data_IF_440219277558
#
_entry.id   IF_440219277558
#
_cell.length_a   1.000
_cell.length_b   1.000
_cell.length_c   1.000
_cell.angle_alpha   90.00
_cell.angle_beta   90.00
_cell.angle_gamma   90.00
#
_symmetry.space_group_name_H-M   'P 1'
#
loop_
_entity.id
_entity.type
_entity.pdbx_description
1 polymer ?
#
# COMPACT_ATOMS: atom_id res chain seq x y z
N UNK A 1 3.37 -46.57 33.47
CA UNK A 1 2.94 -45.62 32.62
C UNK A 1 4.23 -44.35 32.02
N UNK A 2 4.40 -45.31 30.38
CA UNK A 2 4.93 -43.94 29.31
C UNK A 2 4.10 -42.77 29.73
N UNK A 3 4.37 -41.69 29.49
CA UNK A 3 4.19 -40.50 29.04
C UNK A 3 3.64 -40.25 27.40
N UNK A 4 2.79 -40.20 26.99
CA UNK A 4 2.42 -40.33 25.64
C UNK A 4 2.74 -38.87 25.24
N UNK A 5 3.77 -38.22 25.00
CA UNK A 5 4.30 -36.49 24.22
C UNK A 5 3.23 -36.83 22.91
N UNK A 6 2.38 -36.02 22.79
CA UNK A 6 1.73 -35.51 22.10
C UNK A 6 2.37 -34.23 21.45
N UNK A 7 3.25 -34.47 20.56
CA UNK A 7 3.90 -33.64 19.43
C UNK A 7 3.35 -33.78 17.99
N UNK A 8 2.26 -33.19 18.10
CA UNK A 8 1.37 -33.13 16.63
C UNK A 8 1.77 -31.62 16.49
N UNK A 9 2.92 -30.98 15.87
CA UNK A 9 2.87 -29.66 14.68
C UNK A 9 1.95 -30.55 13.45
N UNK A 10 0.71 -30.09 13.50
CA UNK A 10 -0.33 -30.26 12.66
C UNK A 10 0.16 -29.42 11.58
N UNK A 11 0.99 -29.61 10.92
CA UNK A 11 1.13 -28.40 9.72
C UNK A 11 0.39 -29.09 8.57
N UNK A 12 -1.21 -28.73 8.38
CA UNK A 12 -2.00 -28.89 7.46
C UNK A 12 -1.10 -28.69 6.36
N UNK A 13 -1.19 -29.78 5.89
CA UNK A 13 -1.01 -30.05 4.40
C UNK A 13 -1.82 -29.34 3.27
N UNK A 14 -1.18 -28.31 2.94
CA UNK A 14 -1.83 -27.45 1.98
C UNK A 14 -1.33 -27.51 0.22
N UNK A 15 -2.16 -28.45 -0.56
CA UNK A 15 -1.79 -28.66 -2.02
C UNK A 15 -3.01 -27.86 -2.91
N UNK A 16 -2.60 -26.85 -3.33
CA UNK A 16 -3.22 -26.17 -4.35
C UNK A 16 -3.35 -26.86 -5.75
N UNK A 17 -4.59 -26.98 -6.16
CA UNK A 17 -5.07 -27.76 -7.19
C UNK A 17 -4.99 -27.11 -8.33
N UNK A 18 -5.84 -25.59 -8.65
CA UNK A 18 -6.16 -25.14 -9.68
C UNK A 18 -5.60 -23.50 -9.02
N UNK A 19 -5.43 -22.74 -9.81
CA UNK A 19 -5.69 -21.17 -9.59
C UNK A 19 -6.59 -20.50 -10.49
N UNK A 20 -7.21 -19.52 -10.83
CA UNK A 20 -7.53 -18.88 -11.77
C UNK A 20 -7.30 -17.25 -11.16
N UNK A 21 -6.99 -16.36 -12.12
CA UNK A 21 -7.23 -15.03 -11.70
C UNK A 21 -8.41 -14.01 -12.03
N UNK A 22 -8.71 -13.77 -11.20
CA UNK A 22 -10.58 -13.17 -11.54
C UNK A 22 -9.92 -11.64 -11.02
N UNK A 23 -10.13 -10.55 -12.51
CA UNK A 23 -10.01 -8.73 -12.20
C UNK A 23 -11.59 -8.70 -12.49
N UNK A 24 -12.41 -8.05 -11.72
CA UNK A 24 -13.78 -7.92 -11.23
C UNK A 24 -13.58 -6.34 -12.79
N UNK A 25 -14.61 -6.91 -13.90
CA UNK A 25 -14.67 -6.12 -14.49
C UNK A 25 -15.38 -4.22 -14.48
N UNK A 26 -15.06 -3.29 -15.12
CA UNK A 26 -14.65 -2.40 -14.88
C UNK A 26 -13.73 -0.96 -14.21
N UNK A 27 -12.25 -1.82 -13.90
CA UNK A 27 -11.36 -1.00 -13.80
C UNK A 27 -10.40 -0.20 -14.95
N UNK A 28 -10.47 1.26 -14.83
CA UNK A 28 -10.18 1.90 -16.02
C UNK A 28 -8.65 1.45 -16.07
N UNK A 29 -8.64 1.11 -17.33
CA UNK A 29 -7.25 0.74 -17.67
C UNK A 29 -5.75 1.88 -17.46
N UNK A 30 -6.36 2.90 -17.15
CA UNK A 30 -5.31 4.04 -17.11
C UNK A 30 -5.45 4.40 -15.22
N UNK A 31 -5.68 3.36 -14.37
CA UNK A 31 -6.26 3.40 -13.19
C UNK A 31 -4.75 2.66 -13.08
N UNK A 32 -3.31 3.23 -12.05
CA UNK A 32 -2.73 2.69 -11.22
C UNK A 32 -3.11 0.95 -10.51
N UNK A 33 -4.10 1.34 -10.08
CA UNK A 33 -4.70 -0.53 -9.68
C UNK A 33 -4.43 -1.53 -10.23
N UNK A 34 -5.29 -1.26 -12.06
CA UNK A 34 -5.23 -1.81 -13.07
C UNK A 34 -4.10 -2.83 -13.42
N UNK A 35 -3.09 -1.62 -13.34
CA UNK A 35 -1.22 -1.79 -13.65
C UNK A 35 -1.18 -3.05 -12.54
N UNK A 36 -0.97 -2.94 -11.14
CA UNK A 36 -1.05 -3.66 -9.99
C UNK A 36 -1.35 -4.98 -10.20
N UNK A 37 -2.75 -5.02 -10.56
CA UNK A 37 -3.59 -6.23 -10.63
C UNK A 37 -2.98 -6.86 -11.42
N UNK A 38 -2.82 -6.54 -12.62
CA UNK A 38 -2.35 -7.47 -13.87
C UNK A 38 -0.77 -8.11 -13.65
N UNK A 39 -0.10 -7.01 -12.89
CA UNK A 39 1.55 -7.21 -12.77
C UNK A 39 1.45 -8.59 -11.90
N UNK A 40 0.25 -8.63 -10.63
CA UNK A 40 0.26 -9.60 -9.52
C UNK A 40 -0.20 -11.06 -10.05
N UNK A 41 1.04 -11.79 -10.08
CA UNK A 41 0.95 -13.18 -10.39
C UNK A 41 1.60 -14.12 -9.28
N UNK A 42 0.43 -15.17 -8.73
CA UNK A 42 1.10 -16.03 -8.02
C UNK A 42 1.21 -17.45 -8.36
N UNK A 43 2.26 -17.93 -8.59
CA UNK A 43 2.19 -19.62 -8.59
C UNK A 43 1.43 -20.09 -7.28
N UNK A 44 1.17 -21.77 -8.00
CA UNK A 44 1.13 -22.58 -6.55
C UNK A 44 1.94 -22.34 -5.13
N UNK A 45 2.88 -22.83 -5.45
CA UNK A 45 4.04 -23.07 -4.20
C UNK A 45 3.74 -21.79 -3.58
N UNK A 46 3.85 -20.45 -4.07
CA UNK A 46 3.10 -19.45 -3.29
C UNK A 46 2.05 -19.14 -2.48
N UNK A 47 1.00 -19.28 -3.70
CA UNK A 47 -0.48 -19.54 -2.85
C UNK A 47 -0.39 -20.61 -1.75
N UNK A 48 0.51 -21.74 -1.59
CA UNK A 48 0.10 -22.36 -0.32
C UNK A 48 1.30 -21.68 1.02
N UNK A 49 2.51 -20.81 0.40
CA UNK A 49 3.34 -20.27 1.42
C UNK A 49 2.34 -19.39 1.87
N UNK A 50 1.47 -18.62 1.31
CA UNK A 50 0.21 -17.77 1.84
C UNK A 50 -0.47 -17.85 2.97
N UNK A 51 -1.26 -19.26 2.68
CA UNK A 51 -1.84 -19.68 3.53
C UNK A 51 -1.28 -20.15 4.77
N UNK A 52 -0.36 -20.76 4.42
CA UNK A 52 1.03 -21.27 5.78
C UNK A 52 1.52 -19.99 6.56
N UNK A 53 1.42 -19.06 6.13
CA UNK A 53 2.56 -17.48 6.96
C UNK A 53 1.10 -16.53 7.57
N UNK A 54 -0.01 -16.19 6.58
CA UNK A 54 -0.59 -15.40 6.85
C UNK A 54 -1.61 -15.90 7.96
N UNK A 55 -1.66 -14.95 9.19
CA UNK A 55 -2.81 -15.14 10.23
C UNK A 55 -4.21 -15.64 9.75
N UNK A 56 -4.22 -16.93 10.25
CA UNK A 56 -5.84 -17.51 10.45
C UNK A 56 -6.49 -16.95 11.16
N UNK A 57 -8.23 -17.05 11.11
CA UNK A 57 -8.98 -16.42 11.67
C UNK A 57 -9.22 -15.18 12.27
N UNK A 58 -8.68 -14.04 11.42
CA UNK A 58 -8.61 -12.83 11.48
C UNK A 58 -10.21 -12.27 12.24
N UNK A 59 -10.59 -11.51 12.82
CA UNK A 59 -11.89 -10.87 13.16
C UNK A 59 -12.75 -9.76 11.99
N UNK A 60 -13.55 -8.89 12.49
CA UNK A 60 -13.70 -7.88 11.62
C UNK A 60 -13.45 -6.62 11.59
N UNK A 61 -12.62 -6.52 13.35
CA UNK A 61 -11.64 -5.31 13.28
C UNK A 61 -10.36 -5.22 12.12
N UNK A 62 -9.87 -6.43 12.27
CA UNK A 62 -8.62 -6.94 12.15
C UNK A 62 -8.98 -6.45 10.10
N UNK A 63 -10.42 -7.49 9.82
CA UNK A 63 -10.53 -7.36 8.43
C UNK A 63 -10.56 -5.81 7.71
N UNK A 64 -10.85 -4.74 8.68
CA UNK A 64 -11.46 -3.18 8.44
C UNK A 64 -10.13 -2.91 8.39
N UNK A 65 -9.36 -3.26 8.37
CA UNK A 65 -7.95 -2.64 8.47
C UNK A 65 -6.78 -2.64 6.99
N UNK A 66 -7.66 -3.84 6.29
CA UNK A 66 -7.01 -3.72 4.79
C UNK A 66 -7.43 -3.36 3.85
N UNK A 67 -6.74 -3.25 3.32
CA UNK A 67 -6.90 -2.29 1.96
C UNK A 67 -7.52 -4.11 0.96
N UNK A 68 -9.12 -3.42 0.29
CA UNK A 68 -9.77 -4.36 -0.53
C UNK A 68 -9.23 -4.44 -2.30
N UNK A 69 -9.29 -4.94 -3.00
CA UNK A 69 -8.67 -4.21 -4.39
C UNK A 69 -9.61 -5.00 -5.18
N UNK A 70 -10.01 -4.29 -6.12
CA UNK A 70 -11.20 -5.16 -7.43
C UNK A 70 -10.24 -6.54 -7.80
N UNK A 71 -9.58 -7.08 -7.77
CA UNK A 71 -8.19 -8.64 -7.81
C UNK A 71 -8.31 -9.25 -6.99
N UNK A 72 -8.66 -10.67 -7.19
CA UNK A 72 -8.73 -11.41 -6.91
C UNK A 72 -8.03 -12.89 -7.49
N UNK A 73 -7.67 -13.83 -6.81
CA UNK A 73 -6.77 -15.33 -7.31
C UNK A 73 -7.55 -15.98 -6.30
N UNK A 74 -8.48 -16.55 -6.96
CA UNK A 74 -9.00 -17.87 -6.74
C UNK A 74 -8.47 -19.31 -7.01
N UNK A 75 -9.03 -20.26 -6.80
CA UNK A 75 -9.01 -21.50 -7.46
C UNK A 75 -9.65 -22.76 -5.83
N UNK A 76 -9.10 -23.95 -6.00
CA UNK A 76 -9.22 -25.02 -5.38
C UNK A 76 -8.15 -25.33 -4.75
N UNK A 77 -8.11 -26.29 -3.13
CA UNK A 77 -6.90 -26.28 -2.52
C UNK A 77 -7.45 -27.57 -2.12
N UNK A 78 -6.33 -28.35 -1.95
CA UNK A 78 -6.81 -29.65 -0.73
C UNK A 78 -5.71 -29.57 0.40
N UNK A 79 -7.01 -29.84 1.49
CA UNK A 79 -6.47 -29.49 2.85
C UNK A 79 -6.49 -31.00 3.53
N UNK A 80 -5.35 -31.59 4.27
CA UNK A 80 -5.73 -33.12 4.55
C UNK A 80 -6.66 -33.82 4.20
N UNK A 81 -6.81 -33.96 2.76
CA UNK A 81 -7.50 -34.52 1.91
C UNK A 81 -8.61 -33.73 1.28
N UNK A 82 -9.18 -32.97 1.86
CA UNK A 82 -10.53 -32.21 1.14
C UNK A 82 -10.40 -30.78 0.74
N UNK A 83 -10.85 -31.26 -0.07
CA UNK A 83 -11.29 -30.21 -1.45
C UNK A 83 -11.90 -28.92 -0.89
N UNK A 84 -11.31 -27.79 -0.74
CA UNK A 84 -11.89 -26.60 -0.35
C UNK A 84 -11.77 -25.37 -1.60
N UNK A 85 -12.68 -24.28 -1.96
CA UNK A 85 -12.20 -23.58 -2.55
C UNK A 85 -11.83 -21.97 -1.66
N UNK A 86 -11.04 -21.26 -2.78
CA UNK A 86 -10.17 -20.66 -1.96
C UNK A 86 -10.31 -19.08 -3.23
N UNK A 87 -10.00 -17.61 -1.95
CA UNK A 87 -9.24 -16.66 -3.08
C UNK A 87 -8.66 -15.65 -2.00
N UNK A 88 -7.99 -15.43 -2.58
CA UNK A 88 -7.46 -13.75 -1.97
C UNK A 88 -7.37 -12.51 -2.93
N UNK A 89 -7.90 -11.69 -1.88
CA UNK A 89 -7.74 -10.57 -2.29
C UNK A 89 -5.99 -9.87 -2.36
N UNK A 90 -5.74 -8.86 -3.43
CA UNK A 90 -4.68 -8.49 -3.67
C UNK A 90 -3.76 -7.63 -2.04
N UNK A 91 -4.88 -7.13 -1.63
CA UNK A 91 -4.80 -6.06 -0.44
C UNK A 91 -4.13 -7.60 0.92
N UNK A 92 -4.17 -8.54 0.32
CA UNK A 92 -3.86 -9.81 1.34
C UNK A 92 -4.26 -10.25 2.43
N UNK A 93 -5.97 -9.93 1.91
CA UNK A 93 -7.29 -10.83 2.75
C UNK A 93 -7.45 -12.17 2.20
N UNK A 94 -7.65 -13.05 2.53
CA UNK A 94 -7.68 -14.38 1.58
C UNK A 94 -9.16 -14.90 2.71
N UNK A 95 -9.76 -16.27 1.92
CA UNK A 95 -10.81 -16.93 2.24
C UNK A 95 -10.76 -18.14 1.85
N UNK A 96 -11.20 -19.05 2.89
CA UNK A 96 -11.20 -20.72 2.59
C UNK A 96 -12.63 -20.88 2.94
N UNK A 97 -13.30 -21.35 1.62
CA UNK A 97 -15.01 -21.71 1.98
C UNK A 97 -15.07 -23.31 2.04
N UNK A 98 -15.38 -23.27 3.74
CA UNK A 98 -15.70 -24.64 3.92
C UNK A 98 -16.70 -25.65 3.64
N UNK A 99 -17.48 -25.38 2.47
CA UNK A 99 -18.71 -25.94 1.82
C UNK A 99 -19.85 -24.67 1.77
N UNK A 100 -20.95 -25.19 0.91
CA UNK A 100 -22.04 -24.65 0.42
C UNK A 100 -22.68 -23.80 1.57
N UNK A 101 -22.69 -23.77 2.91
CA UNK A 101 -23.33 -23.26 4.25
C UNK A 101 -22.62 -23.14 5.45
N UNK A 102 -21.49 -23.44 4.90
CA UNK A 102 -20.22 -23.29 5.99
C UNK A 102 -19.56 -22.11 6.68
N UNK A 103 -19.38 -21.67 7.40
CA UNK A 103 -18.24 -20.71 7.90
C UNK A 103 -16.86 -20.31 7.57
N UNK A 104 -16.90 -19.23 6.63
CA UNK A 104 -15.21 -18.60 6.24
C UNK A 104 -14.19 -18.65 6.96
N UNK A 105 -13.31 -19.15 6.73
CA UNK A 105 -12.34 -18.95 7.32
C UNK A 105 -11.28 -18.06 6.47
N UNK A 106 -11.24 -16.92 7.19
CA UNK A 106 -10.76 -15.70 6.91
C UNK A 106 -9.29 -15.38 7.32
N UNK A 107 -8.50 -14.87 6.33
CA UNK A 107 -7.00 -14.89 6.65
C UNK A 107 -6.54 -13.59 6.38
N UNK A 108 -5.77 -13.04 7.09
CA UNK A 108 -5.02 -11.78 6.75
C UNK A 108 -3.29 -11.43 7.25
N UNK A 109 -2.78 -11.03 5.88
CA UNK A 109 -1.61 -10.95 5.65
C UNK A 109 -1.09 -9.09 6.00
N UNK A 110 -0.63 -8.75 6.95
CA UNK A 110 -0.44 -7.39 7.67
C UNK A 110 1.29 -7.73 8.17
N UNK A 111 1.91 -8.81 8.02
CA UNK A 111 3.36 -8.51 8.53
C UNK A 111 3.98 -9.65 8.40
N UNK A 112 5.17 -9.86 8.68
CA UNK A 112 6.08 -10.81 8.54
C UNK A 112 6.22 -12.11 6.84
N UNK A 113 6.21 -12.99 6.55
CA UNK A 113 6.67 -13.80 5.79
C UNK A 113 5.96 -13.66 4.25
N UNK A 114 4.41 -13.37 5.03
CA UNK A 114 3.20 -13.68 3.54
C UNK A 114 2.93 -12.35 3.24
N UNK A 115 4.11 -11.04 3.80
CA UNK A 115 3.54 -9.83 2.71
C UNK A 115 4.49 -9.55 1.33
N UNK A 116 5.28 -10.39 1.15
CA UNK A 116 6.07 -10.83 -0.50
C UNK A 116 5.07 -11.59 -1.72
N UNK A 117 3.73 -11.60 -1.13
CA UNK A 117 2.57 -12.42 -1.94
C UNK A 117 1.76 -11.51 -2.08
N UNK A 118 1.60 -10.36 -1.47
CA UNK A 118 0.10 -9.74 -2.00
C UNK A 118 1.01 -8.00 -1.92
N UNK A 119 -0.25 -7.08 -2.31
CA UNK A 119 0.45 -5.60 -2.59
C UNK A 119 0.07 -5.05 -0.85
N UNK A 120 0.66 -4.82 -0.27
CA UNK A 120 1.03 -4.13 0.73
C UNK A 120 0.91 -3.25 0.56
N UNK A 121 0.19 -2.08 -0.19
CA UNK A 121 0.37 -1.12 -0.01
C UNK A 121 -0.09 -0.41 1.61
N UNK A 122 0.66 0.44 2.31
CA UNK A 122 0.56 0.92 3.91
C UNK A 122 -0.99 1.32 3.69
N UNK A 123 -1.89 0.97 4.02
CA UNK A 123 -3.02 1.66 4.70
C UNK A 123 -2.69 2.70 5.52
N UNK A 124 -2.03 3.25 4.76
CA UNK A 124 -1.96 4.63 5.53
C UNK A 124 -2.95 5.11 6.62
N UNK A 125 -2.82 4.64 7.74
CA UNK A 125 -3.50 5.39 8.87
C UNK A 125 -3.69 6.33 9.32
N UNK A 126 -4.17 7.15 9.24
CA UNK A 126 -4.33 8.96 9.28
C UNK A 126 -3.89 9.43 10.61
N UNK A 127 -3.29 8.48 11.38
CA UNK A 127 -3.30 8.41 13.05
C UNK A 127 -1.00 7.96 13.20
N UNK A 128 -0.94 7.51 12.07
CA UNK A 128 0.67 7.49 12.30
C UNK A 128 1.96 7.71 11.75
N UNK A 129 1.83 8.61 10.92
CA UNK A 129 2.84 9.25 9.67
C UNK A 129 3.74 10.01 11.08
N UNK A 130 4.80 9.47 11.32
CA UNK A 130 5.54 10.03 11.58
C UNK A 130 6.72 10.42 11.19
N UNK A 131 7.20 12.10 11.37
CA UNK A 131 8.62 12.52 10.52
C UNK A 131 9.68 12.41 11.31
N UNK A 132 10.82 11.30 10.75
CA UNK A 132 11.96 11.00 11.21
C UNK A 132 13.07 12.16 11.28
N UNK A 133 13.36 12.47 9.63
CA UNK A 133 14.26 14.13 9.23
C UNK A 133 13.49 14.51 8.12
N UNK A 134 14.22 15.82 8.25
CA UNK A 134 13.81 16.96 7.15
C UNK A 134 14.89 17.31 6.78
N UNK A 135 15.31 17.85 5.73
CA UNK A 135 16.62 18.06 4.82
C UNK A 135 15.99 18.94 3.57
N UNK A 136 16.15 20.26 3.53
CA UNK A 136 15.68 21.03 2.67
C UNK A 136 16.87 21.11 1.09
N UNK A 137 16.85 21.07 0.34
CA UNK A 137 17.03 20.53 -0.98
C UNK A 137 16.75 21.91 -2.15
N UNK A 138 17.67 22.77 -2.14
CA UNK A 138 17.63 23.70 -3.66
C UNK A 138 18.53 23.91 -4.35
N UNK A 139 17.97 23.54 -5.48
CA UNK A 139 18.65 23.67 -6.58
C UNK A 139 18.64 25.02 -7.08
N UNK A 140 19.81 25.67 -7.36
CA UNK A 140 20.21 26.82 -7.57
C UNK A 140 19.62 27.08 -8.72
N UNK A 141 18.70 27.77 -8.70
CA UNK A 141 17.72 28.67 -10.28
C UNK A 141 18.08 29.80 -10.37
N UNK A 142 18.46 30.44 -11.75
CA UNK A 142 18.31 31.95 -12.37
C UNK A 142 17.49 32.73 -12.13
N UNK A 143 16.41 32.32 -11.13
CA UNK A 143 15.27 33.26 -11.12
C UNK A 143 15.23 33.59 -9.38
N UNK A 144 15.80 34.72 -9.16
CA UNK A 144 15.66 35.25 -7.65
C UNK A 144 14.17 35.50 -6.91
N UNK A 145 13.32 35.57 -7.50
CA UNK A 145 11.85 35.47 -6.99
C UNK A 145 11.99 33.85 -6.68
N UNK A 146 12.08 32.72 -7.80
CA UNK A 146 11.66 31.14 -7.11
C UNK A 146 12.51 31.14 -5.77
N UNK A 147 14.44 31.33 -5.99
CA UNK A 147 15.09 30.98 -4.85
C UNK A 147 14.22 31.84 -3.71
N UNK A 148 13.98 33.22 -3.25
CA UNK A 148 13.34 34.06 -2.21
C UNK A 148 12.43 32.97 -2.12
N UNK A 149 11.39 32.70 -2.85
CA UNK A 149 9.90 31.77 -2.54
C UNK A 149 10.53 30.25 -1.69
N UNK A 150 11.81 29.87 -2.38
CA UNK A 150 11.99 28.77 -1.79
C UNK A 150 12.81 28.60 -0.86
N UNK A 151 13.53 30.11 -0.23
CA UNK A 151 14.51 30.24 0.97
C UNK A 151 13.13 30.58 2.02
N UNK A 152 12.14 31.04 1.79
CA UNK A 152 11.04 30.93 3.04
C UNK A 152 10.37 29.95 3.32
N UNK A 153 9.93 29.55 2.32
CA UNK A 153 9.34 27.83 2.31
C UNK A 153 9.79 27.52 3.24
N UNK A 154 9.02 26.68 4.29
CA UNK A 154 9.60 25.58 5.77
C UNK A 154 8.24 25.14 6.49
N UNK A 155 8.60 23.99 6.47
CA UNK A 155 7.70 22.86 6.91
C UNK A 155 8.27 22.24 8.20
N UNK A 156 7.89 22.14 9.38
CA UNK A 156 7.70 21.36 10.35
C UNK A 156 7.64 19.58 10.06
N UNK A 157 7.52 18.98 11.32
CA UNK A 157 7.28 17.67 11.26
C UNK A 157 5.76 17.14 11.13
N UNK A 158 5.20 18.38 11.89
CA UNK A 158 3.69 18.03 11.86
C UNK A 158 2.92 18.93 10.58
N UNK A 159 3.85 20.06 9.84
CA UNK A 159 2.83 20.23 8.79
C UNK A 159 3.50 18.89 7.42
N UNK A 160 4.28 18.83 7.35
CA UNK A 160 4.55 17.32 6.28
C UNK A 160 4.39 16.47 6.80
N UNK A 161 3.53 15.91 8.13
CA UNK A 161 2.30 14.88 8.64
C UNK A 161 1.20 15.21 8.26
N UNK A 162 0.72 17.08 8.20
CA UNK A 162 -0.48 17.17 7.66
C UNK A 162 -0.86 17.36 5.98
N UNK A 163 0.48 17.36 5.42
CA UNK A 163 0.22 17.64 4.22
C UNK A 163 -0.08 16.07 3.49
N UNK A 164 0.80 15.17 4.28
CA UNK A 164 0.71 13.92 3.19
C UNK A 164 -0.41 13.09 3.77
N UNK A 165 -1.33 13.54 4.96
CA UNK A 165 -2.32 13.51 5.68
C UNK A 165 -4.10 14.06 4.45
N UNK A 166 -3.64 14.96 4.13
CA UNK A 166 -4.21 16.00 3.16
C UNK A 166 -4.27 15.95 1.65
N UNK A 167 -3.06 15.81 1.31
CA UNK A 167 -2.88 15.78 -0.29
C UNK A 167 -3.31 14.62 -0.98
N UNK A 168 -4.11 14.86 -2.06
CA UNK A 168 -4.71 13.99 -2.68
C UNK A 168 -3.64 12.25 -2.92
N UNK A 169 -3.97 11.01 -3.44
CA UNK A 169 -2.63 9.86 -2.79
C UNK A 169 -3.47 9.11 -4.45
N UNK A 170 -2.10 8.70 -4.73
CA UNK A 170 -2.35 7.89 -6.51
C UNK A 170 -2.82 8.67 -7.13
N UNK A 171 -2.35 10.40 -7.08
CA UNK A 171 -2.57 10.82 -8.34
C UNK A 171 -1.77 10.42 -9.83
N UNK A 172 -1.97 10.21 -10.93
CA UNK A 172 -1.78 9.74 -11.95
C UNK A 172 -0.79 10.20 -13.05
N UNK A 173 0.04 9.81 -13.94
CA UNK A 173 0.88 10.47 -14.65
C UNK A 173 0.06 11.99 -15.66
N UNK A 174 -1.22 11.71 -15.85
CA UNK A 174 -1.30 12.70 -16.22
C UNK A 174 -1.59 14.08 -15.28
N UNK A 175 -2.11 13.69 -14.50
CA UNK A 175 -2.25 14.76 -13.24
C UNK A 175 -0.94 14.82 -12.47
N UNK A 176 0.45 14.23 -12.49
CA UNK A 176 1.27 14.57 -12.44
C UNK A 176 2.03 15.66 -13.11
N UNK A 177 1.90 15.20 -14.59
CA UNK A 177 2.24 16.47 -15.26
C UNK A 177 1.84 17.85 -15.66
N UNK A 178 0.43 17.95 -14.47
CA UNK A 178 -0.54 19.47 -14.61
C UNK A 178 0.22 19.92 -13.40
N UNK A 179 1.11 19.71 -12.65
CA UNK A 179 2.20 20.67 -11.45
C UNK A 179 3.33 21.04 -11.89
N UNK A 180 3.38 22.42 -11.35
CA UNK A 180 4.49 23.12 -11.51
C UNK A 180 5.79 22.46 -11.05
N UNK A 181 6.61 22.15 -11.60
CA UNK A 181 7.84 21.92 -10.93
C UNK A 181 8.57 22.40 -10.57
N UNK A 182 8.91 22.84 -9.11
CA UNK A 182 9.97 23.84 -8.65
C UNK A 182 11.17 23.50 -8.23
N UNK A 183 12.60 24.31 -8.20
CA UNK A 183 13.70 23.81 -8.11
C UNK A 183 14.01 23.43 -6.65
N UNK A 184 13.35 23.42 -5.63
CA UNK A 184 13.50 23.64 -4.22
C UNK A 184 12.88 22.21 -3.69
N UNK A 185 12.92 21.68 -2.76
CA UNK A 185 12.01 20.14 -2.12
C UNK A 185 12.41 20.33 -0.84
N UNK A 186 11.57 19.42 -0.04
CA UNK A 186 11.70 18.83 1.00
C UNK A 186 11.84 17.51 1.51
N UNK A 187 13.29 16.60 1.21
CA UNK A 187 12.86 15.56 1.88
C UNK A 187 12.99 14.71 3.12
N UNK A 188 13.23 13.48 3.09
CA UNK A 188 13.59 12.82 4.42
C UNK A 188 12.77 11.64 4.78
N UNK A 189 12.84 11.26 6.01
CA UNK A 189 12.68 9.93 6.60
C UNK A 189 10.92 9.90 7.01
N UNK A 190 10.20 9.11 6.46
CA UNK A 190 9.07 8.81 7.50
C UNK A 190 8.89 7.54 7.96
N UNK A 191 8.24 7.01 9.26
CA UNK A 191 7.65 6.24 9.44
C UNK A 191 6.59 5.82 9.71
N UNK A 192 5.82 5.18 8.71
CA UNK A 192 4.63 4.79 8.84
C UNK A 192 4.41 3.52 8.75
N UNK A 193 3.29 2.87 9.79
CA UNK A 193 3.08 1.78 10.26
C UNK A 193 4.08 0.95 10.90
N UNK A 194 5.54 1.45 11.38
CA UNK A 194 6.39 1.16 11.90
C UNK A 194 7.17 0.93 10.38
N UNK A 195 7.08 1.24 9.47
CA UNK A 195 7.93 1.06 8.11
C UNK A 195 8.43 2.14 7.87
N UNK A 196 9.86 2.07 8.01
CA UNK A 196 10.55 3.63 7.45
C UNK A 196 11.02 3.74 5.96
N UNK A 197 10.52 4.44 5.36
CA UNK A 197 10.34 5.22 3.82
C UNK A 197 11.05 6.49 3.61
N UNK A 198 11.33 6.75 2.33
CA UNK A 198 11.69 8.12 1.88
C UNK A 198 11.08 8.89 1.20
N UNK A 199 10.64 10.65 1.81
CA UNK A 199 9.68 10.98 1.18
C UNK A 199 10.42 12.18 0.47
N UNK A 200 9.58 12.90 -0.63
CA UNK A 200 10.09 14.17 -1.37
C UNK A 200 8.54 15.10 -1.44
N UNK A 201 8.46 16.23 -1.19
CA UNK A 201 7.76 17.43 -1.10
C UNK A 201 8.24 18.32 -2.23
N UNK A 202 7.50 18.83 -3.36
CA UNK A 202 8.28 20.10 -3.83
C UNK A 202 7.13 21.06 -3.94
N UNK A 203 7.62 22.24 -3.89
CA UNK A 203 7.03 23.22 -3.37
C UNK A 203 5.98 23.88 -4.25
N UNK A 204 5.68 23.59 -5.33
CA UNK A 204 4.93 23.02 -6.04
C UNK A 204 3.09 22.32 -5.44
N UNK A 205 3.34 21.22 -4.43
CA UNK A 205 2.72 20.27 -3.75
C UNK A 205 2.63 19.06 -4.49
N UNK A 206 3.51 18.83 -5.20
CA UNK A 206 3.57 17.55 -6.00
C UNK A 206 4.34 16.57 -5.02
N UNK A 207 4.33 15.59 -4.12
CA UNK A 207 5.18 14.58 -3.43
C UNK A 207 4.55 13.31 -3.79
N UNK A 208 5.85 12.78 -3.31
CA UNK A 208 6.49 10.96 -3.42
C UNK A 208 6.50 10.46 -1.57
N UNK A 209 6.37 9.31 -1.86
CA UNK A 209 7.01 8.42 -0.84
C UNK A 209 7.55 7.50 -1.22
N UNK A 210 8.61 6.84 -0.91
CA UNK A 210 8.82 5.71 -1.46
C UNK A 210 9.42 4.21 -0.79
N UNK A 211 9.22 3.42 -1.19
CA UNK A 211 9.80 1.74 -0.17
C UNK A 211 10.99 1.76 -0.64
N UNK A 212 12.12 0.68 0.06
CA UNK A 212 12.83 0.38 -0.03
C UNK A 212 13.28 -0.33 -2.04
N UNK A 213 12.16 -0.88 -2.56
CA UNK A 213 11.43 -1.25 -3.64
C UNK A 213 11.33 -0.43 -4.87
N UNK A 214 11.62 0.75 -4.46
CA UNK A 214 11.61 2.23 -5.20
C UNK A 214 9.97 1.92 -6.41
N UNK A 215 8.81 1.42 -5.65
CA UNK A 215 7.87 1.88 -5.66
C UNK A 215 7.42 3.24 -5.30
N UNK A 216 6.86 3.71 -5.89
CA UNK A 216 6.57 5.29 -5.58
C UNK A 216 5.31 5.50 -5.49
N UNK A 217 4.64 5.79 -4.16
CA UNK A 217 3.53 7.12 -4.83
C UNK A 217 3.30 8.35 -4.38
N UNK A 218 2.72 8.78 -5.51
CA UNK A 218 2.38 10.26 -5.76
C UNK A 218 1.22 10.66 -5.36
N UNK A 219 1.71 11.80 -4.48
CA UNK A 219 0.52 12.85 -4.13
C UNK A 219 0.73 14.16 -4.64
N UNK A 220 -0.64 14.58 -4.32
CA UNK A 220 -0.89 15.97 -5.45
C UNK A 220 -1.74 16.83 -4.20
N UNK A 221 -1.33 17.69 -4.29
CA UNK A 221 -1.98 19.27 -3.73
C UNK A 221 -2.15 19.75 -4.32
N UNK A 222 -3.27 20.04 -4.59
CA UNK A 222 -3.94 21.41 -5.68
C UNK A 222 -5.55 22.03 -5.34
N UNK A 223 -6.11 21.08 -4.16
CA UNK A 223 -7.57 22.28 -3.53
C UNK A 223 -7.51 21.57 -1.98
N UNK A 224 -8.13 22.10 -0.90
CA UNK A 224 -8.26 21.89 0.25
C UNK A 224 -6.98 22.49 0.99
N UNK A 225 -6.77 21.72 2.48
CA UNK A 225 -6.45 22.00 3.37
C UNK A 225 -4.44 21.82 2.94
N UNK A 226 -4.24 21.25 2.53
CA UNK A 226 -2.86 20.99 1.97
C UNK A 226 -2.27 22.11 1.30
N UNK A 227 -3.14 22.90 0.53
CA UNK A 227 -2.52 24.35 0.24
C UNK A 227 -2.10 25.21 1.00
N UNK A 228 -2.25 24.84 2.10
CA UNK A 228 -1.69 26.02 3.26
C UNK A 228 0.47 25.28 3.28
N UNK A 229 0.90 24.50 2.97
CA UNK A 229 1.71 23.78 3.09
C UNK A 229 2.95 23.72 1.93
N UNK A 230 2.40 24.65 0.57
CA UNK A 230 2.97 24.80 -0.77
C UNK A 230 2.55 26.00 -0.91
N UNK A 231 3.54 26.56 -2.64
CA UNK A 231 3.03 27.61 -3.23
C UNK A 231 2.04 26.90 -4.26
N UNK A 232 0.69 27.57 -3.97
CA UNK A 232 -0.22 27.59 -4.94
C UNK A 232 -0.47 29.23 -5.96
N UNK A 233 -0.30 28.99 -7.11
CA UNK A 233 -0.78 30.38 -7.98
C UNK A 233 -2.30 29.75 -9.09
N UNK A 234 -3.16 29.65 -8.77
CA UNK A 234 -4.21 29.53 -9.13
C UNK A 234 -4.03 30.23 -10.75
N UNK A 235 -4.33 29.57 -11.72
CA UNK A 235 -4.16 29.51 -12.77
C UNK A 235 -5.51 30.71 -13.20
N UNK A 236 -5.09 32.37 -13.14
CA UNK A 236 -6.45 33.06 -13.99
C UNK A 236 -6.35 32.77 -15.32
N UNK A 237 -7.53 31.63 -15.40
CA UNK A 237 -7.68 32.03 -17.06
C UNK A 237 -8.21 33.89 -17.22
#
# INVERSE_FOLDING_TARGET
MIPVTTSANNRDEIKVLSLEKVVAVEMDRNDHLYDLCNKWKLGKKEIARFFLTAKKSIDSDQINSFNFYNCNIKGELLINGIKKEYSIDLGGVAVIHEGDNAEEIVFGCSKGECLKYVHNEPYINHDEIKVLSIKKVIKEGSDDYLNDLCNKWNLGKKDIARFFLTAEKYINSAQISAFDVYTCKINGELLINGVNKSYSIDLGGLAFISGENKDQIAFGCYKGECLKYVHYEPYID
#
